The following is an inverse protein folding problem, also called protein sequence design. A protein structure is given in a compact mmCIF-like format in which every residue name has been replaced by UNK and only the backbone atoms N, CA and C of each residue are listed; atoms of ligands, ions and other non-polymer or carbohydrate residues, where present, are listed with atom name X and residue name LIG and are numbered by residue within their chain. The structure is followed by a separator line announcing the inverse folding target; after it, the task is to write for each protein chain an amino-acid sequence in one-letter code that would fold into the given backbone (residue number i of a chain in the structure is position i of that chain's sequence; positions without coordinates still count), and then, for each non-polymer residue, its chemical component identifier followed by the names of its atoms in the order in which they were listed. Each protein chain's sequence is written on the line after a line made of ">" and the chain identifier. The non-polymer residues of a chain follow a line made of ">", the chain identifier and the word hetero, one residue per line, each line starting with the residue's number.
data_IF_515675671845
#
_entry.id   IF_515675671845
#
_cell.length_a   1.000
_cell.length_b   1.000
_cell.length_c   1.000
_cell.angle_alpha   90.00
_cell.angle_beta   90.00
_cell.angle_gamma   90.00
#
_symmetry.space_group_name_H-M   'P 1'
#
loop_
_entity.id
_entity.type
_entity.pdbx_description
1 polymer ?
#
# COMPACT_ATOMS: atom_id res chain seq x y z
N UNK A 1 6.55 -16.61 -15.59
CA UNK A 1 7.23 -15.53 -15.18
C UNK A 1 7.80 -14.40 -16.23
N UNK A 2 7.80 -12.79 -15.93
CA UNK A 2 8.42 -12.43 -16.68
C UNK A 2 9.80 -11.30 -16.79
N UNK A 3 10.22 -10.52 -17.43
CA UNK A 3 11.78 -10.51 -17.43
C UNK A 3 11.75 -8.82 -17.56
N UNK A 4 11.73 -7.77 -16.15
CA UNK A 4 11.51 -6.72 -16.13
C UNK A 4 12.74 -5.86 -15.87
N UNK A 5 12.68 -4.53 -15.67
CA UNK A 5 13.29 -3.44 -14.83
C UNK A 5 12.42 -3.71 -13.44
N UNK A 6 13.45 -3.58 -12.55
CA UNK A 6 13.06 -3.62 -10.98
C UNK A 6 13.63 -2.61 -10.03
N UNK A 7 12.51 -2.10 -9.21
CA UNK A 7 13.68 -0.93 -8.40
C UNK A 7 13.74 -0.96 -7.10
N UNK A 8 15.03 -0.58 -6.61
CA UNK A 8 14.80 -0.75 -5.04
C UNK A 8 15.12 0.90 -4.52
N UNK A 9 14.57 0.88 -3.24
CA UNK A 9 14.59 2.22 -2.77
C UNK A 9 15.59 1.95 -1.29
N UNK A 10 16.37 3.07 -1.26
CA UNK A 10 17.28 3.22 -0.01
C UNK A 10 16.65 2.86 1.50
N UNK A 11 15.19 3.88 1.23
CA UNK A 11 14.87 3.64 2.44
C UNK A 11 13.75 2.55 2.85
N UNK A 12 13.46 1.65 1.59
CA UNK A 12 12.76 0.68 2.20
C UNK A 12 11.13 0.63 1.03
N UNK A 13 10.88 2.31 1.25
CA UNK A 13 9.41 2.65 0.31
C UNK A 13 9.44 3.13 -0.90
N UNK A 14 8.99 2.89 -2.44
CA UNK A 14 9.58 3.73 -3.31
C UNK A 14 8.41 4.68 -3.24
N UNK A 15 8.54 5.84 -3.43
CA UNK A 15 7.18 7.20 -3.76
C UNK A 15 7.05 7.09 -5.28
N UNK A 16 5.81 6.42 -5.70
CA UNK A 16 4.90 6.17 -7.11
C UNK A 16 5.48 7.47 -7.87
N UNK A 17 5.10 9.22 -7.11
CA UNK A 17 4.82 10.13 -7.79
C UNK A 17 6.73 10.68 -8.28
N UNK A 18 7.58 9.57 -7.68
CA UNK A 18 9.13 10.54 -8.52
C UNK A 18 9.05 10.04 -9.66
N UNK A 19 7.99 8.82 -10.41
CA UNK A 19 8.15 8.22 -11.79
C UNK A 19 7.26 9.14 -12.50
N UNK A 20 6.35 10.01 -12.60
CA UNK A 20 5.49 10.94 -12.98
C UNK A 20 5.81 12.06 -13.61
N UNK A 21 7.15 11.95 -13.20
CA UNK A 21 7.82 13.49 -14.59
C UNK A 21 7.21 15.04 -13.87
N UNK A 22 6.63 15.22 -12.69
CA UNK A 22 6.57 16.19 -11.58
C UNK A 22 7.67 17.10 -11.67
N UNK A 23 7.44 18.04 -11.70
CA UNK A 23 9.00 19.10 -11.15
C UNK A 23 8.49 19.44 -9.83
N UNK A 24 7.12 18.94 -9.02
CA UNK A 24 6.97 19.30 -7.46
C UNK A 24 7.61 17.88 -6.81
N UNK A 25 8.18 18.15 -5.81
CA UNK A 25 8.43 17.42 -4.69
C UNK A 25 7.08 16.90 -4.37
N UNK A 26 6.24 16.17 -4.63
CA UNK A 26 5.08 15.45 -3.74
C UNK A 26 5.09 13.57 -3.52
N UNK A 27 4.08 13.35 -2.40
CA UNK A 27 4.70 12.07 -2.44
C UNK A 27 3.06 11.17 -2.35
N UNK A 28 2.95 10.03 -2.91
CA UNK A 28 1.80 9.33 -2.66
C UNK A 28 1.12 8.93 -1.43
N UNK A 29 -0.49 8.77 -1.37
CA UNK A 29 -0.71 8.50 -0.43
C UNK A 29 -0.48 7.62 0.74
N UNK A 30 0.20 7.63 1.60
CA UNK A 30 0.34 6.57 2.40
C UNK A 30 1.73 6.56 2.58
N UNK A 31 2.60 7.05 1.72
CA UNK A 31 3.60 7.52 2.16
C UNK A 31 4.21 7.69 3.26
N UNK A 32 4.85 6.93 3.93
CA UNK A 32 5.51 7.07 5.52
C UNK A 32 5.68 8.81 5.89
N UNK A 33 5.26 9.56 6.39
CA UNK A 33 5.82 11.20 6.53
C UNK A 33 6.84 11.40 7.58
N UNK A 34 7.29 10.20 8.06
CA UNK A 34 8.76 10.57 8.53
C UNK A 34 9.66 10.42 7.30
N UNK A 35 10.10 9.84 6.49
CA UNK A 35 10.73 9.45 5.54
C UNK A 35 10.70 10.45 4.51
N UNK A 36 9.30 11.86 4.56
CA UNK A 36 9.69 12.90 3.05
C UNK A 36 11.12 13.71 3.18
N UNK A 37 12.30 13.71 4.73
CA UNK A 37 13.04 14.56 4.69
C UNK A 37 14.22 13.95 4.78
N UNK A 38 14.15 12.55 4.16
CA UNK A 38 15.29 11.55 4.18
C UNK A 38 15.30 11.78 2.40
N UNK A 39 16.17 11.60 2.06
CA UNK A 39 17.19 11.40 0.83
C UNK A 39 16.84 10.08 0.39
N UNK A 40 16.40 10.41 -0.71
CA UNK A 40 15.58 8.91 -1.37
C UNK A 40 16.30 8.65 -2.56
N UNK A 41 17.17 7.38 -2.96
CA UNK A 41 17.91 6.85 -3.58
C UNK A 41 17.25 5.38 -4.43
N UNK A 42 17.59 5.67 -5.62
CA UNK A 42 16.89 4.29 -6.50
C UNK A 42 17.68 3.75 -7.19
N UNK A 43 18.11 2.32 -6.89
CA UNK A 43 18.65 1.26 -7.42
C UNK A 43 17.92 0.61 -8.87
N UNK A 44 18.49 0.65 -9.85
CA UNK A 44 17.69 -0.20 -10.61
C UNK A 44 18.14 -1.58 -11.58
N UNK A 45 17.36 -2.85 -11.80
CA UNK A 45 18.54 -3.78 -11.93
C UNK A 45 17.04 -4.29 -12.56
N UNK A 46 17.55 -5.76 -13.76
CA UNK A 46 17.03 -6.38 -14.28
C UNK A 46 16.63 -7.62 -13.56
N UNK A 47 15.35 -8.00 -13.62
CA UNK A 47 14.85 -9.45 -12.89
C UNK A 47 13.84 -10.41 -13.73
N UNK A 48 14.03 -11.73 -13.68
CA UNK A 48 12.61 -12.70 -14.08
C UNK A 48 11.89 -13.53 -12.73
N UNK A 49 10.94 -12.50 -12.76
CA UNK A 49 9.98 -13.21 -11.87
C UNK A 49 8.28 -13.50 -11.87
N UNK A 50 7.78 -14.14 -11.09
CA UNK A 50 6.52 -13.55 -11.73
C UNK A 50 5.31 -12.56 -11.16
N UNK A 51 4.68 -12.46 -11.88
CA UNK A 51 4.30 -10.31 -11.48
C UNK A 51 2.71 -11.27 -10.42
N UNK A 52 2.27 -10.85 -9.52
CA UNK A 52 1.20 -11.35 -9.07
C UNK A 52 0.03 -10.33 -8.68
N UNK A 53 0.58 -8.92 -8.94
CA UNK A 53 -0.34 -7.60 -9.04
C UNK A 53 0.47 -6.79 -9.80
N UNK A 54 -0.58 -5.48 -10.53
CA UNK A 54 0.13 -4.24 -10.91
C UNK A 54 -0.82 -3.11 -10.76
N UNK A 55 -0.41 -2.09 -9.95
CA UNK A 55 -0.70 -1.01 -9.55
C UNK A 55 -0.26 0.14 -10.62
N UNK A 56 -1.63 0.55 -11.77
CA UNK A 56 -1.24 1.58 -12.35
C UNK A 56 -1.34 2.97 -11.69
N UNK A 57 -0.68 3.47 -12.81
CA UNK A 57 -0.27 5.38 -12.20
C UNK A 57 -1.43 6.43 -12.74
N UNK A 58 -1.30 7.50 -12.43
CA UNK A 58 -2.05 8.24 -12.99
C UNK A 58 -1.85 9.14 -14.13
N UNK A 59 -2.57 10.00 -14.60
CA UNK A 59 -2.78 10.99 -15.32
C UNK A 59 -3.82 12.37 -14.49
N UNK A 60 -3.58 13.49 -14.55
CA UNK A 60 -3.95 14.64 -14.44
C UNK A 60 -3.63 14.43 -12.48
N UNK A 61 -4.93 14.46 -11.81
CA UNK A 61 -5.14 14.21 -10.09
C UNK A 61 -4.09 13.42 -9.86
N UNK A 62 -2.39 13.14 -9.06
CA UNK A 62 -2.07 11.89 -8.53
C UNK A 62 -3.06 11.81 -7.27
N UNK A 63 -2.71 10.17 -6.74
CA UNK A 63 -2.96 9.82 -5.83
C UNK A 63 -2.27 10.39 -4.91
N UNK A 64 -1.60 11.43 -4.39
CA UNK A 64 -1.16 12.87 -3.53
C UNK A 64 -1.83 12.61 -1.91
N UNK A 65 -1.01 12.85 -0.76
CA UNK A 65 -1.27 13.15 0.71
C UNK A 65 -2.01 14.18 0.08
N UNK A 66 -2.86 14.60 1.31
CA UNK A 66 -3.80 15.59 1.17
C UNK A 66 -2.99 17.05 1.35
N UNK A 67 -1.74 16.71 2.08
CA UNK A 67 -0.99 17.93 2.16
C UNK A 67 -0.22 18.38 1.06
N UNK A 68 0.10 17.44 0.13
CA UNK A 68 0.83 17.71 -1.05
C UNK A 68 -0.33 18.41 -1.92
N UNK A 69 -1.71 18.08 -2.17
CA UNK A 69 -3.03 18.80 -2.33
C UNK A 69 -2.78 20.37 -2.26
N UNK A 70 -2.68 20.56 -0.70
CA UNK A 70 -3.13 21.88 -0.45
C UNK A 70 -1.91 22.65 -0.64
N UNK A 71 -0.35 22.45 -0.59
CA UNK A 71 0.55 23.04 -1.47
C UNK A 71 0.81 23.14 -2.55
N UNK A 72 0.16 22.18 -4.16
CA UNK A 72 0.30 21.94 -5.27
C UNK A 72 -1.40 21.57 -5.71
N UNK A 73 -2.19 22.70 -5.43
CA UNK A 73 -3.05 22.40 -5.78
C UNK A 73 -4.06 22.06 -7.45
N UNK A 74 -3.31 22.80 -8.39
CA UNK A 74 -2.97 22.30 -9.95
C UNK A 74 -2.17 21.46 -10.43
N UNK A 75 -1.64 20.73 -9.79
CA UNK A 75 -0.63 19.11 -9.63
C UNK A 75 -1.37 18.41 -11.10
N UNK A 76 -0.78 18.40 -12.31
CA UNK A 76 -1.35 17.74 -13.50
C UNK A 76 -0.28 17.06 -13.88
N UNK A 77 -0.44 15.44 -13.62
CA UNK A 77 0.54 14.64 -14.42
C UNK A 77 -0.25 14.41 -15.80
N UNK A 78 0.92 14.99 -16.73
CA UNK A 78 0.85 14.23 -18.34
C UNK A 78 0.94 13.03 -18.49
N UNK A 79 0.25 12.75 -19.78
CA UNK A 79 0.33 11.11 -19.85
C UNK A 79 1.73 11.03 -20.65
N UNK A 80 2.69 10.09 -20.12
CA UNK A 80 3.89 9.74 -20.87
C UNK A 80 4.01 8.42 -21.09
N UNK A 81 5.18 7.91 -21.78
CA UNK A 81 5.76 6.71 -21.88
C UNK A 81 6.08 5.84 -20.26
N UNK A 82 5.59 5.46 -19.82
CA UNK A 82 6.04 4.68 -18.27
C UNK A 82 6.29 3.42 -18.63
N UNK A 83 7.35 2.99 -17.94
CA UNK A 83 7.97 1.52 -18.14
C UNK A 83 7.46 0.81 -16.90
N UNK A 84 6.75 -0.39 -16.83
CA UNK A 84 6.43 -0.60 -15.96
C UNK A 84 8.02 -1.31 -15.33
N UNK A 85 7.78 -1.47 -13.71
CA UNK A 85 9.04 -1.36 -12.70
C UNK A 85 8.46 -2.47 -11.98
N UNK A 86 9.08 -4.02 -11.76
CA UNK A 86 9.07 -4.61 -10.04
C UNK A 86 9.45 -3.65 -9.14
N UNK A 87 8.48 -3.69 -8.33
CA UNK A 87 9.33 -3.53 -6.68
C UNK A 87 10.14 -4.81 -6.23
N UNK A 88 11.02 -4.23 -6.25
CA UNK A 88 12.42 -5.00 -5.38
C UNK A 88 11.92 -6.05 -3.90
N UNK A 89 12.18 -7.38 -3.61
CA UNK A 89 12.06 -7.93 -2.66
C UNK A 89 12.21 -6.93 -1.44
N UNK A 90 11.32 -7.22 -0.19
CA UNK A 90 10.80 -6.42 0.68
C UNK A 90 11.49 -4.65 0.52
N UNK A 91 10.78 -4.23 -0.33
CA UNK A 91 10.59 -2.65 -0.72
C UNK A 91 9.45 -2.83 -0.57
N UNK A 92 8.41 -1.67 -0.10
CA UNK A 92 7.14 -1.29 -0.27
C UNK A 92 6.82 -0.18 -1.11
N UNK A 93 5.56 -0.18 -1.53
CA UNK A 93 5.07 1.00 -2.14
C UNK A 93 3.15 1.57 -1.49
N UNK A 94 2.84 2.49 -1.83
CA UNK A 94 1.96 2.85 -1.26
C UNK A 94 0.45 2.07 -2.41
N UNK A 95 -0.10 0.84 -1.88
CA UNK A 95 -1.11 -0.01 -2.56
C UNK A 95 -2.24 0.97 -3.07
N UNK A 96 -2.77 0.66 -3.73
CA UNK A 96 -3.91 0.76 -3.66
C UNK A 96 -4.86 -0.15 -4.95
N UNK A 97 -6.60 0.80 -4.85
CA UNK A 97 -7.34 -0.88 -5.26
C UNK A 97 -7.71 0.08 -6.26
N UNK A 98 -7.61 0.74 -6.59
CA UNK A 98 -8.05 1.92 -7.92
C UNK A 98 -7.40 1.75 -9.29
N UNK A 99 -7.37 1.16 -10.45
CA UNK A 99 -6.60 1.25 -11.27
C UNK A 99 -5.24 -0.16 -10.85
N UNK A 100 -5.80 -1.22 -10.19
CA UNK A 100 -4.84 -2.26 -10.13
C UNK A 100 -5.27 -3.53 -10.63
N UNK A 101 -4.65 -4.62 -10.88
CA UNK A 101 -4.93 -6.23 -11.06
C UNK A 101 -4.23 -6.60 -10.12
N UNK A 102 -4.58 -7.97 -9.97
CA UNK A 102 -3.76 -8.79 -8.70
C UNK A 102 -4.65 -10.40 -9.49
N UNK A 103 -3.55 -11.46 -9.47
CA UNK A 103 -3.70 -12.64 -9.52
C UNK A 103 -4.88 -13.54 -8.57
N UNK A 104 -5.35 -14.36 -8.96
CA UNK A 104 -6.16 -14.60 -7.78
C UNK A 104 -5.86 -15.23 -6.54
N UNK A 105 -4.77 -16.11 -6.59
CA UNK A 105 -3.75 -16.53 -5.60
C UNK A 105 -3.95 -15.56 -4.60
N UNK A 106 -3.40 -14.61 -4.87
CA UNK A 106 -3.15 -13.50 -3.77
C UNK A 106 -4.87 -12.85 -2.87
N UNK A 107 -5.77 -13.28 -3.38
CA UNK A 107 -7.19 -13.03 -2.91
C UNK A 107 -7.17 -13.51 -1.38
N UNK A 108 -6.50 -14.53 -0.75
CA UNK A 108 -6.64 -14.48 0.48
C UNK A 108 -5.73 -13.21 1.22
N UNK A 109 -4.72 -12.26 0.65
CA UNK A 109 -4.26 -11.05 1.58
C UNK A 109 -5.21 -9.68 0.57
N UNK A 110 -6.34 -9.88 -0.03
CA UNK A 110 -6.97 -8.89 -0.16
C UNK A 110 -8.09 -8.10 0.46
N UNK A 111 -8.19 -8.51 1.75
CA UNK A 111 -9.22 -7.62 2.35
C UNK A 111 -8.83 -6.37 3.04
N UNK A 112 -9.74 -5.62 2.93
CA UNK A 112 -8.91 -3.54 2.56
C UNK A 112 -9.91 -3.66 3.75
N UNK A 113 -8.84 -3.00 5.16
CA UNK A 113 -9.43 -2.08 6.11
C UNK A 113 -11.06 -1.56 6.11
N UNK A 114 -11.33 -1.41 6.89
CA UNK A 114 -12.36 -0.84 7.23
C UNK A 114 -12.15 0.76 7.23
N UNK A 115 -12.71 1.48 6.09
CA UNK A 115 -12.30 3.22 5.93
C UNK A 115 -13.80 3.63 6.83
N UNK A 116 -13.45 5.01 7.34
CA UNK A 116 -14.40 5.73 7.82
C UNK A 116 -14.83 5.08 9.45
N UNK A 117 -13.86 4.18 9.85
CA UNK A 117 -14.10 3.47 11.45
C UNK A 117 -14.13 4.67 12.26
N UNK A 118 -14.09 4.81 13.56
CA UNK A 118 -14.17 5.24 14.79
C UNK A 118 -12.77 4.34 15.03
N UNK A 119 -11.93 5.05 15.97
CA UNK A 119 -10.41 4.58 16.31
C UNK A 119 -10.06 4.54 17.68
N UNK A 120 -11.04 5.73 18.26
CA UNK A 120 -10.47 6.24 19.63
C UNK A 120 -12.39 5.75 20.65
N UNK A 121 -12.25 5.46 21.67
CA UNK A 121 -12.97 5.44 22.53
C UNK A 121 -14.30 6.32 22.55
N UNK A 122 -14.07 7.52 22.48
CA UNK A 122 -14.95 8.45 22.19
C UNK A 122 -15.62 9.40 21.15
N UNK A 123 -15.13 8.63 19.89
CA UNK A 123 -15.35 8.52 18.46
C UNK A 123 -15.28 9.84 18.13
N UNK A 124 -14.01 10.52 18.15
CA UNK A 124 -13.74 11.59 17.86
C UNK A 124 -12.87 11.39 16.69
N UNK A 125 -12.10 10.37 16.60
CA UNK A 125 -11.35 10.40 15.26
C UNK A 125 -11.48 9.23 14.42
N UNK A 126 -11.40 9.14 13.24
CA UNK A 126 -11.92 8.47 12.51
C UNK A 126 -10.17 8.05 11.57
N UNK A 127 -10.03 7.19 11.19
CA UNK A 127 -9.07 6.67 9.81
C UNK A 127 -10.12 6.65 8.66
N UNK A 128 -9.64 7.39 7.49
CA UNK A 128 -10.09 7.53 6.40
C UNK A 128 -9.31 7.50 5.39
N UNK A 129 -9.31 6.71 4.13
CA UNK A 129 -8.10 6.78 3.17
C UNK A 129 -7.07 6.09 3.53
N UNK A 130 -6.93 5.23 3.89
CA UNK A 130 -6.21 4.23 4.12
C UNK A 130 -6.22 2.92 4.37
N UNK A 131 -7.26 2.53 3.92
CA UNK A 131 -7.86 0.93 3.79
C UNK A 131 -7.02 -0.28 3.01
N UNK A 132 -6.74 0.20 1.56
CA UNK A 132 -5.76 -0.15 0.71
C UNK A 132 -4.67 -0.08 0.99
N UNK A 133 -4.34 1.06 1.41
CA UNK A 133 -2.67 1.32 1.90
C UNK A 133 -1.85 0.15 2.73
N UNK A 134 -3.07 -0.04 3.96
CA UNK A 134 -2.99 -0.62 4.92
C UNK A 134 -3.11 -2.39 4.36
N UNK A 135 -3.72 -2.57 4.05
CA UNK A 135 -4.14 -3.93 3.59
C UNK A 135 -3.11 -4.17 2.30
N UNK A 136 -2.49 -3.36 1.51
CA UNK A 136 -1.28 -3.59 0.72
C UNK A 136 -0.25 -3.55 1.03
N UNK A 137 0.25 -3.10 2.40
CA UNK A 137 1.73 -3.60 2.96
C UNK A 137 1.84 -5.22 3.59
N UNK A 138 0.51 -5.78 3.80
CA UNK A 138 0.20 -6.90 4.43
C UNK A 138 0.63 -8.04 2.98
N UNK A 139 0.09 -7.58 1.82
CA UNK A 139 -0.07 -8.47 0.78
C UNK A 139 1.46 -8.33 0.40
N UNK A 140 1.92 -6.94 0.19
CA UNK A 140 3.68 -7.28 -0.04
C UNK A 140 4.76 -7.84 0.84
N UNK A 141 4.49 -8.07 2.10
CA UNK A 141 4.62 -8.81 2.75
C UNK A 141 4.69 -10.55 2.14
N UNK A 142 3.61 -10.94 2.56
CA UNK A 142 3.29 -12.42 1.66
C UNK A 142 3.77 -12.70 0.21
N UNK A 143 3.69 -11.68 -0.97
CA UNK A 143 4.71 -11.31 -2.40
C UNK A 143 5.87 -11.69 -2.33
N UNK A 144 6.52 -10.69 -1.34
CA UNK A 144 8.05 -10.59 -1.19
C UNK A 144 8.50 -12.08 -0.64
N UNK A 145 7.28 -12.95 0.28
CA UNK A 145 7.69 -14.31 0.86
C UNK A 145 7.49 -15.43 0.36
N UNK A 146 6.54 -15.61 -0.61
CA UNK A 146 6.69 -16.22 -1.89
C UNK A 146 7.61 -16.10 -3.24
N UNK A 147 8.54 -14.82 -3.26
CA UNK A 147 9.03 -14.57 -4.08
C UNK A 147 8.64 -14.28 -5.19
N UNK A 148 7.25 -13.98 -5.79
CA UNK A 148 6.72 -12.68 -6.24
C UNK A 148 6.58 -11.22 -6.31
N UNK A 149 6.34 -11.00 -7.10
CA UNK A 149 6.43 -9.73 -7.39
C UNK A 149 5.32 -8.77 -7.93
N UNK A 150 4.99 -7.32 -7.31
CA UNK A 150 3.81 -6.53 -7.63
C UNK A 150 4.47 -5.76 -8.48
N UNK A 151 4.21 -4.99 -9.20
CA UNK A 151 4.65 -3.92 -10.03
C UNK A 151 3.64 -2.51 -10.09
N UNK A 152 4.61 -1.92 -10.38
CA UNK A 152 3.67 -0.38 -10.57
C UNK A 152 4.39 0.39 -12.25
N UNK A 153 3.39 1.02 -12.45
CA UNK A 153 3.30 1.88 -14.03
C UNK A 153 2.02 1.80 -14.90
N UNK A 154 2.37 1.56 -16.24
CA UNK A 154 1.56 1.65 -17.39
C UNK A 154 0.39 0.31 -16.43
N UNK A 155 -1.31 0.76 -16.59
CA UNK A 155 -1.82 1.86 -17.51
C UNK A 155 -1.47 2.79 -16.63
N UNK A 156 -1.62 4.17 -17.02
CA UNK A 156 -1.93 5.20 -16.42
C UNK A 156 -3.64 6.00 -16.59
N UNK A 157 -4.51 5.63 -16.01
CA UNK A 157 -5.72 6.12 -15.54
C UNK A 157 -5.59 7.95 -15.67
N UNK A 158 -6.88 8.22 -16.13
CA UNK A 158 -7.39 9.40 -15.65
C UNK A 158 -7.67 9.63 -14.52
N UNK A 159 -7.06 10.40 -13.56
CA UNK A 159 -8.09 10.28 -11.89
C UNK A 159 -8.42 11.89 -11.97
N UNK A 160 -9.96 11.74 -12.27
CA UNK A 160 -10.57 12.95 -11.53
C UNK A 160 -11.43 12.53 -10.55
N UNK A 161 -10.78 13.49 -9.54
CA UNK A 161 -11.14 13.72 -8.26
C UNK A 161 -12.56 13.78 -8.28
N UNK A 162 -13.20 13.32 -7.15
CA UNK A 162 -14.37 14.20 -6.44
C UNK A 162 -13.52 15.07 -5.66
N UNK A 163 -14.99 16.45 -5.14
CA UNK A 163 -14.24 17.18 -4.45
C UNK A 163 -13.99 17.11 -2.84
N UNK A 164 -13.15 17.18 -2.61
CA UNK A 164 -12.24 17.08 -0.95
C UNK A 164 -12.53 18.39 -0.29
N UNK A 165 -12.52 18.02 1.12
CA UNK A 165 -12.21 18.63 1.89
C UNK A 165 -10.59 18.47 2.22
N UNK A 166 -9.80 19.33 1.59
CA UNK A 166 -8.50 18.43 2.15
C UNK A 166 -8.11 18.69 3.58
N UNK A 167 -8.43 20.01 4.27
CA UNK A 167 -8.41 19.81 5.60
C UNK A 167 -9.08 18.90 5.98
N UNK A 168 -9.96 18.59 6.07
CA UNK A 168 -10.50 17.01 6.81
C UNK A 168 -10.01 16.17 6.80
N UNK A 169 -9.01 15.63 5.71
CA UNK A 169 -8.45 14.79 4.27
C UNK A 169 -7.19 14.73 5.67
N UNK A 170 -6.29 15.83 6.02
CA UNK A 170 -4.68 16.02 6.82
C UNK A 170 -5.46 14.91 8.06
N UNK A 171 -6.76 15.51 8.40
CA UNK A 171 -6.58 15.51 9.61
C UNK A 171 -6.87 13.60 10.00
N UNK A 172 -7.62 12.73 9.17
CA UNK A 172 -7.51 11.46 8.95
C UNK A 172 -6.56 10.61 8.44
N UNK A 173 -5.85 11.54 7.49
CA UNK A 173 -4.40 10.59 6.95
C UNK A 173 -3.05 10.79 7.68
N UNK A 174 -3.58 11.85 8.90
CA UNK A 174 -2.90 11.71 10.35
C UNK A 174 -2.21 9.99 11.13
N UNK A 175 -3.80 9.62 11.48
CA UNK A 175 -3.62 8.34 12.23
C UNK A 175 -3.34 7.68 10.95
N UNK A 176 -3.65 7.14 9.90
CA UNK A 176 -3.14 6.25 8.68
C UNK A 176 -2.26 6.42 9.00
N UNK A 177 -1.01 7.52 8.92
CA UNK A 177 0.72 7.34 8.50
C UNK A 177 0.90 6.95 9.72
N UNK A 178 0.49 6.98 10.91
CA UNK A 178 0.53 6.41 12.04
C UNK A 178 0.83 4.88 12.25
N UNK A 179 -0.70 4.51 11.61
CA UNK A 179 -0.82 3.03 11.56
C UNK A 179 0.59 2.25 10.53
N UNK A 180 0.13 2.96 9.24
CA UNK A 180 1.36 2.26 8.05
C UNK A 180 2.94 2.22 8.91
N UNK A 181 3.01 3.19 10.04
CA UNK A 181 4.68 3.16 10.85
C UNK A 181 4.44 1.68 11.57
N UNK A 182 3.47 1.69 12.53
CA UNK A 182 3.63 0.84 12.92
C UNK A 182 3.48 -0.75 12.66
N UNK A 183 2.43 -0.85 11.62
CA UNK A 183 2.41 -2.09 10.46
C UNK A 183 3.83 -2.28 9.96
N UNK A 184 4.18 -1.09 9.46
CA UNK A 184 5.88 -1.41 8.61
C UNK A 184 6.91 -1.83 9.64
N UNK A 185 7.31 -1.18 10.99
CA UNK A 185 7.46 -1.88 12.08
C UNK A 185 7.34 -3.09 12.87
N UNK A 186 6.63 -3.59 12.75
CA UNK A 186 5.70 -4.59 13.31
C UNK A 186 5.98 -5.84 11.99
N UNK A 187 5.67 -5.82 10.74
CA UNK A 187 6.14 -6.78 9.58
C UNK A 187 7.64 -6.96 9.36
N UNK A 188 8.54 -5.36 9.46
CA UNK A 188 10.01 -5.58 9.61
C UNK A 188 10.59 -6.75 10.92
N UNK A 189 9.77 -7.05 11.42
CA UNK A 189 10.08 -7.98 12.48
C UNK A 189 9.72 -9.10 12.84
N UNK A 190 8.09 -9.48 11.59
CA UNK A 190 7.60 -10.73 11.83
C UNK A 190 8.49 -11.64 10.21
N UNK A 191 8.48 -12.66 10.90
CA UNK A 191 9.12 -14.11 10.08
C UNK A 191 7.83 -14.67 9.48
N UNK A 192 6.99 -15.47 8.43
CA UNK A 192 6.55 -16.05 8.06
C UNK A 192 6.80 -17.09 7.52
N UNK A 193 5.72 -18.76 7.54
CA UNK A 193 6.21 -19.44 6.54
C UNK A 193 4.90 -20.00 6.29
N UNK A 194 5.20 -20.84 4.65
CA UNK A 194 4.15 -21.40 4.17
C UNK A 194 4.51 -21.34 2.54
N UNK A 195 3.56 -22.08 1.58
CA UNK A 195 3.93 -22.44 0.20
C UNK A 195 2.89 -21.93 -0.55
N UNK A 196 1.74 -21.23 -0.27
CA UNK A 196 0.77 -20.40 -0.37
C UNK A 196 0.52 -19.41 0.33
N UNK A 197 -0.15 -18.57 -0.58
CA UNK A 197 -0.81 -17.03 0.17
C UNK A 197 -1.92 -17.14 1.22
N UNK A 198 -2.34 -18.19 1.28
CA UNK A 198 -3.45 -18.60 2.43
C UNK A 198 -2.76 -18.95 3.70
N UNK A 199 -1.91 -19.89 3.41
CA UNK A 199 -1.16 -20.41 4.68
C UNK A 199 -0.33 -18.92 5.04
N UNK A 200 0.50 -18.41 4.24
CA UNK A 200 1.06 -17.20 4.66
C UNK A 200 0.52 -15.64 5.25
N UNK A 201 -0.56 -15.70 4.40
CA UNK A 201 -1.42 -14.23 4.96
C UNK A 201 -1.75 -14.87 6.70
N UNK A 202 -2.53 -16.16 6.72
CA UNK A 202 -3.27 -16.50 7.78
C UNK A 202 -2.02 -16.40 9.19
N UNK A 203 -0.59 -16.76 8.63
CA UNK A 203 0.37 -17.01 9.89
C UNK A 203 0.69 -15.50 10.11
N UNK A 204 0.93 -14.04 9.09
CA UNK A 204 1.19 -13.40 9.02
C UNK A 204 -0.19 -12.08 10.16
N UNK A 205 -1.34 -12.62 9.79
CA UNK A 205 -2.26 -12.08 10.44
C UNK A 205 -2.49 -12.96 11.97
N UNK A 206 -1.98 -13.99 12.23
CA UNK A 206 -2.35 -14.44 13.85
C UNK A 206 -1.18 -13.61 14.41
N UNK A 207 0.25 -13.71 13.84
CA UNK A 207 1.65 -12.93 14.52
C UNK A 207 0.92 -11.50 14.38
N UNK A 208 0.31 -10.94 13.74
CA UNK A 208 -0.02 -9.13 13.73
C UNK A 208 -1.19 -9.06 15.13
N UNK A 209 -1.94 -9.89 15.13
CA UNK A 209 -2.97 -10.11 16.69
C UNK A 209 -1.98 -9.74 17.39
N UNK A 210 -0.89 -10.27 18.06
CA UNK A 210 -0.02 -10.45 19.32
C UNK A 210 0.97 -9.31 19.25
N UNK A 211 0.53 -8.23 18.38
CA UNK A 211 1.58 -7.10 18.33
C UNK A 211 0.71 -5.99 18.90
N UNK A 212 1.52 -4.94 19.26
CA UNK A 212 0.65 -3.68 20.41
C UNK A 212 0.77 -2.69 19.24
N UNK A 213 -0.27 -2.34 18.62
CA UNK A 213 -0.87 -0.71 18.31
C UNK A 213 -1.57 -0.10 18.86
N UNK A 214 -1.50 1.42 18.33
CA UNK A 214 -1.59 2.79 18.98
C UNK A 214 -3.08 2.69 19.04
N UNK A 215 -3.97 1.92 18.33
CA UNK A 215 -5.56 2.00 18.20
C UNK A 215 -5.32 0.35 18.11
N UNK A 216 -5.45 -0.45 19.00
CA UNK A 216 -5.20 -1.55 19.30
C UNK A 216 -6.87 -2.22 19.34
N UNK A 217 -7.19 -1.36 19.82
CA UNK A 217 -9.04 -2.20 19.85
C UNK A 217 -9.54 -2.69 18.21
N UNK A 218 -9.19 -1.30 17.75
CA UNK A 218 -9.53 -1.05 15.98
C UNK A 218 -8.85 -1.87 15.39
N UNK A 219 -7.28 -2.42 15.43
CA UNK A 219 -6.00 -3.40 14.60
C UNK A 219 -7.10 -4.90 15.15
N UNK A 220 -7.26 -5.42 16.40
CA UNK A 220 -7.31 -6.21 16.97
C UNK A 220 -8.85 -6.63 16.01
N UNK A 221 -9.90 -6.04 15.63
CA UNK A 221 -11.34 -5.99 15.46
C UNK A 221 -11.14 -6.61 13.61
N UNK A 222 -10.06 -5.55 13.05
CA UNK A 222 -9.91 -5.57 11.69
C UNK A 222 -8.91 -7.09 11.27
N UNK A 223 -7.98 -7.59 12.82
CA UNK A 223 -7.27 -8.91 12.03
C UNK A 223 -8.31 -9.81 12.52
N UNK A 224 -9.33 -10.10 13.42
CA UNK A 224 -10.46 -10.37 13.34
C UNK A 224 -11.29 -10.45 11.99
N UNK A 225 -11.84 -9.94 11.86
CA UNK A 225 -12.55 -9.72 10.01
C UNK A 225 -11.52 -10.29 9.26
N UNK A 226 -9.72 -9.99 9.05
CA UNK A 226 -9.08 -10.39 8.27
C UNK A 226 -9.10 -11.87 8.35
N UNK A 227 -9.37 -12.60 9.52
CA UNK A 227 -9.11 -14.09 9.52
C UNK A 227 -10.20 -14.53 9.06
N UNK A 228 -11.77 -14.18 9.11
CA UNK A 228 -12.97 -14.18 8.99
C UNK A 228 -13.28 -14.04 7.09
N UNK A 229 -12.44 -13.35 6.60
CA UNK A 229 -12.06 -13.27 5.11
C UNK A 229 -11.72 -14.42 4.68
N UNK A 230 -10.51 -15.23 4.96
CA UNK A 230 -9.46 -16.09 5.56
C UNK A 230 -10.27 -16.87 4.99
N UNK A 231 -11.23 -17.65 5.94
CA UNK A 231 -12.37 -18.53 6.43
C UNK A 231 -13.34 -18.23 4.70
N UNK A 232 -13.68 -16.96 4.48
CA UNK A 232 -14.58 -17.01 3.48
C UNK A 232 -14.07 -17.77 1.87
N UNK A 233 -12.76 -16.88 1.38
CA UNK A 233 -12.26 -17.64 0.57
C UNK A 233 -11.44 -18.62 0.43
N UNK A 234 -11.77 -19.90 1.92
CA UNK A 234 -11.30 -21.06 1.73
C UNK A 234 -12.54 -21.80 1.32
N UNK A 235 -14.12 -21.64 1.81
CA UNK A 235 -14.95 -21.88 1.25
C UNK A 235 -15.06 -22.01 0.11
N UNK A 236 -15.24 -20.76 -0.71
CA UNK A 236 -15.32 -20.73 -2.36
C UNK A 236 -14.03 -21.25 -3.24
N UNK A 237 -13.23 -21.59 -2.27
CA UNK A 237 -12.20 -22.26 -3.28
C UNK A 237 -12.04 -23.50 -3.19
N UNK A 238 -12.91 -23.93 -2.92
CA UNK A 238 -12.78 -25.70 -2.63
C UNK A 238 -14.46 -25.63 -3.73
#
# INVERSE_FOLDING_TARGET
>A
TVRLGSVFNNIYYINQCDFLGLDEKVFVRGFPSDLTNVKIGYTFFNQEKRVVSNIGLWTKSPDVRAQDHIFYPELDVKQMGLKKLMVARNNYISYTVQNTSFHIDTLPAQYEFPMSEKIDSKGVFKIGRYDDILQGLILQKVVSKMDDRITFGPPQATHNRHPHDYGQDVVEEIFGDRLVRELLDNLGKIDIYGHDYYTLTSNLINKLKECHFTFNDYFQKVMDNFLLWLELVDKVSN
#
